data_IF_899107334568
#
_entry.id   IF_899107334568
#
_cell.length_a   1.000
_cell.length_b   1.000
_cell.length_c   1.000
_cell.angle_alpha   90.00
_cell.angle_beta   90.00
_cell.angle_gamma   90.00
#
_symmetry.space_group_name_H-M   'P 1'
#
loop_
_entity.id
_entity.type
_entity.pdbx_description
1 polymer ?
#
# COMPACT_ATOMS: atom_id res chain seq x y z
N UNK A 1 -0.83 8.73 -48.05
CA UNK A 1 -1.59 7.90 -47.60
C UNK A 1 -1.81 6.42 -48.14
N UNK A 2 -1.74 5.88 -47.45
CA UNK A 2 -1.29 4.20 -47.71
C UNK A 2 -2.93 3.11 -47.30
N UNK A 3 -3.90 2.97 -48.35
CA UNK A 3 -4.79 2.39 -48.44
C UNK A 3 -4.45 0.92 -47.57
N UNK A 4 -4.85 0.57 -46.34
CA UNK A 4 -4.75 -0.78 -45.82
C UNK A 4 -6.33 -1.50 -45.58
N UNK A 5 -5.89 -2.53 -46.81
CA UNK A 5 -7.02 -3.15 -47.21
C UNK A 5 -7.41 -3.98 -45.50
N UNK A 6 -9.22 -4.10 -45.82
CA UNK A 6 -9.75 -4.58 -44.32
C UNK A 6 -9.68 -5.88 -44.07
N UNK A 7 -8.93 -6.87 -45.35
CA UNK A 7 -8.95 -8.19 -45.44
C UNK A 7 -7.90 -8.63 -44.50
N UNK A 8 -6.70 -7.70 -43.87
CA UNK A 8 -5.35 -8.36 -43.66
C UNK A 8 -5.85 -7.80 -42.18
N UNK A 9 -7.18 -7.56 -41.37
CA UNK A 9 -7.08 -6.79 -40.45
C UNK A 9 -8.16 -8.01 -39.46
N UNK A 10 -8.44 -8.80 -39.93
CA UNK A 10 -8.95 -10.50 -39.65
C UNK A 10 -7.83 -11.30 -39.47
N UNK A 11 -6.74 -11.48 -39.97
CA UNK A 11 -5.66 -12.33 -40.23
C UNK A 11 -4.66 -11.91 -38.98
N UNK A 12 -4.74 -10.66 -38.46
CA UNK A 12 -3.44 -9.93 -37.38
C UNK A 12 -4.27 -10.53 -36.02
N UNK A 13 -5.77 -11.02 -35.87
CA UNK A 13 -6.13 -10.76 -34.89
C UNK A 13 -6.43 -12.45 -34.20
N UNK A 14 -6.45 -13.49 -35.02
CA UNK A 14 -6.61 -14.82 -35.03
C UNK A 14 -5.30 -15.74 -34.32
N UNK A 15 -4.03 -15.15 -34.07
CA UNK A 15 -3.20 -16.14 -33.53
C UNK A 15 -3.04 -15.15 -31.63
N UNK A 16 -3.64 -14.61 -31.38
CA UNK A 16 -3.71 -14.05 -29.63
C UNK A 16 -4.81 -14.54 -28.87
N UNK A 17 -5.77 -16.10 -29.45
CA UNK A 17 -7.38 -16.00 -29.06
C UNK A 17 -6.47 -17.83 -28.05
N UNK A 18 -5.60 -18.31 -28.16
CA UNK A 18 -4.54 -20.05 -28.25
C UNK A 18 -4.17 -19.45 -27.18
N UNK A 19 -4.12 -18.76 -26.30
CA UNK A 19 -3.77 -18.67 -24.57
C UNK A 19 -4.79 -19.22 -23.99
N UNK A 20 -5.01 -20.66 -23.74
CA UNK A 20 -6.65 -21.15 -23.19
C UNK A 20 -6.34 -21.24 -21.84
N UNK A 21 -7.17 -20.92 -20.89
CA UNK A 21 -7.32 -20.57 -20.10
C UNK A 21 -7.37 -21.97 -19.17
N UNK A 22 -6.24 -22.29 -18.18
CA UNK A 22 -6.16 -23.63 -17.22
C UNK A 22 -7.21 -22.86 -16.02
N UNK A 23 -8.08 -24.22 -16.11
CA UNK A 23 -8.62 -24.17 -14.63
C UNK A 23 -8.07 -24.69 -13.24
N UNK A 24 -8.23 -24.28 -12.16
CA UNK A 24 -7.74 -24.90 -10.80
C UNK A 24 -7.82 -26.67 -10.93
N UNK A 25 -9.38 -27.06 -11.22
CA UNK A 25 -9.57 -28.60 -11.30
C UNK A 25 -9.01 -29.29 -12.44
N UNK A 26 -7.88 -28.73 -13.33
CA UNK A 26 -7.06 -29.54 -14.27
C UNK A 26 -5.35 -29.82 -14.08
N UNK A 27 -5.82 -28.46 -12.98
CA UNK A 27 -4.17 -28.78 -11.99
C UNK A 27 -4.60 -29.84 -10.71
N UNK A 28 -5.57 -29.53 -10.48
CA UNK A 28 -5.65 -30.54 -9.04
C UNK A 28 -5.73 -31.87 -9.82
N UNK A 29 -6.38 -32.50 -10.78
CA UNK A 29 -6.72 -33.46 -11.16
C UNK A 29 -4.93 -34.34 -11.73
N UNK A 30 -3.88 -33.15 -12.12
CA UNK A 30 -2.93 -33.06 -12.79
C UNK A 30 -2.10 -33.65 -12.10
N UNK A 31 -2.33 -33.28 -10.76
CA UNK A 31 -1.58 -33.80 -9.19
C UNK A 31 -1.86 -34.75 -9.03
N UNK A 32 -3.11 -35.02 -8.96
CA UNK A 32 -3.57 -36.49 -8.15
C UNK A 32 -3.29 -37.94 -9.17
N UNK A 33 -3.01 -37.41 -10.47
CA UNK A 33 -2.78 -38.24 -11.49
C UNK A 33 -1.38 -39.01 -11.34
N UNK A 34 -0.41 -37.65 -10.97
CA UNK A 34 0.77 -37.85 -10.98
C UNK A 34 1.63 -38.18 -9.95
N UNK A 35 0.71 -38.58 -9.12
CA UNK A 35 0.50 -39.35 -7.65
C UNK A 35 0.38 -40.83 -7.84
N UNK A 36 0.05 -41.20 -9.62
CA UNK A 36 -0.34 -42.28 -10.13
C UNK A 36 -2.24 -42.81 -9.33
N UNK A 37 -2.74 -41.71 -9.21
CA UNK A 37 -4.46 -42.26 -9.07
C UNK A 37 -4.97 -42.14 -10.06
N UNK A 38 -6.00 -43.07 -10.02
CA UNK A 38 -6.69 -42.75 -11.27
C UNK A 38 -8.52 -42.43 -11.03
N UNK A 39 -8.44 -41.38 -12.23
CA UNK A 39 -9.55 -40.54 -12.06
C UNK A 39 -10.76 -42.23 -11.59
N UNK A 40 -12.03 -41.58 -10.90
CA UNK A 40 -13.43 -42.47 -10.65
C UNK A 40 -13.60 -43.61 -9.49
N UNK A 41 -11.52 -43.76 -9.11
CA UNK A 41 -11.43 -44.31 -7.91
C UNK A 41 -11.36 -43.36 -6.90
N UNK A 42 -12.14 -44.19 -5.37
CA UNK A 42 -12.22 -43.47 -4.02
C UNK A 42 -10.46 -43.04 -3.56
N UNK A 43 -9.64 -43.40 -3.85
CA UNK A 43 -8.21 -43.17 -3.66
C UNK A 43 -8.10 -41.27 -4.57
N UNK A 44 -8.46 -41.06 -5.81
CA UNK A 44 -8.71 -39.88 -6.67
C UNK A 44 -9.24 -38.65 -5.81
N UNK A 45 -10.15 -39.17 -5.56
CA UNK A 45 -11.90 -38.82 -4.63
C UNK A 45 -11.27 -37.67 -3.63
N UNK A 46 -10.18 -38.76 -2.40
CA UNK A 46 -9.32 -38.71 -1.47
C UNK A 46 -8.60 -37.48 -1.78
N UNK A 47 -7.64 -37.59 -3.04
CA UNK A 47 -6.72 -36.61 -3.06
C UNK A 47 -7.35 -35.29 -3.78
N UNK A 48 -8.60 -35.08 -4.46
CA UNK A 48 -8.87 -33.93 -5.07
C UNK A 48 -9.48 -33.31 -3.39
N UNK A 49 -10.39 -33.87 -2.69
CA UNK A 49 -10.66 -33.04 -1.85
C UNK A 49 -10.05 -32.90 -0.21
N UNK A 50 -8.97 -33.32 -0.58
CA UNK A 50 -7.31 -33.30 0.06
C UNK A 50 -7.00 -31.47 -0.04
N UNK A 51 -6.58 -31.62 -1.49
CA UNK A 51 -5.90 -30.80 -2.52
C UNK A 51 -6.71 -29.47 -2.20
N UNK A 52 -8.55 -29.44 -2.45
CA UNK A 52 -9.22 -28.41 -2.23
C UNK A 52 -9.17 -28.06 -1.27
N UNK A 53 -9.50 -28.94 0.11
CA UNK A 53 -9.50 -28.51 1.61
C UNK A 53 -8.11 -27.72 2.04
N UNK A 54 -6.73 -27.50 1.06
CA UNK A 54 -5.72 -27.19 1.13
C UNK A 54 -5.72 -25.67 0.50
N UNK A 55 -6.34 -25.71 -0.61
CA UNK A 55 -6.19 -24.60 -1.51
C UNK A 55 -6.75 -23.56 -0.33
N UNK A 56 -8.37 -23.96 -0.10
CA UNK A 56 -9.37 -22.90 0.98
C UNK A 56 -8.28 -22.51 2.29
N UNK A 57 -7.59 -23.22 2.89
CA UNK A 57 -7.25 -22.75 3.78
C UNK A 57 -5.90 -21.64 3.83
N UNK A 58 -5.35 -22.26 2.36
CA UNK A 58 -4.07 -21.03 2.02
C UNK A 58 -4.69 -19.95 1.42
N UNK A 59 -6.18 -20.17 0.70
CA UNK A 59 -6.52 -18.59 0.81
C UNK A 59 -7.24 -18.07 2.17
N UNK A 60 -7.50 -18.63 2.91
CA UNK A 60 -7.80 -18.33 4.38
C UNK A 60 -6.74 -17.46 4.93
N UNK A 61 -5.61 -18.14 5.03
CA UNK A 61 -4.66 -17.62 5.33
C UNK A 61 -3.91 -16.76 4.46
N UNK A 62 -4.03 -16.18 3.21
CA UNK A 62 -3.77 -15.36 2.33
C UNK A 62 -4.91 -14.00 3.07
N UNK A 63 -5.83 -14.17 2.74
CA UNK A 63 -7.50 -13.15 3.39
C UNK A 63 -6.55 -12.79 4.74
N UNK A 64 -6.56 -13.53 6.02
CA UNK A 64 -5.75 -12.98 7.26
C UNK A 64 -4.45 -12.06 7.08
N UNK A 65 -3.65 -12.86 6.50
CA UNK A 65 -2.34 -11.51 5.99
C UNK A 65 -2.56 -10.03 5.17
N UNK A 66 -3.65 -10.07 4.70
CA UNK A 66 -3.89 -9.04 4.15
C UNK A 66 -4.98 -8.19 4.82
N UNK A 67 -5.86 -9.06 5.86
CA UNK A 67 -6.43 -8.36 6.77
C UNK A 67 -5.74 -7.85 8.15
N UNK A 68 -4.84 -8.89 8.20
CA UNK A 68 -3.38 -7.97 9.74
C UNK A 68 -2.79 -7.20 8.95
N UNK A 69 -2.34 -6.82 7.61
CA UNK A 69 -1.77 -5.91 7.28
C UNK A 69 -2.20 -4.83 6.91
N UNK A 70 -3.28 -4.53 6.58
CA UNK A 70 -4.98 -3.77 6.32
C UNK A 70 -4.78 -2.89 8.03
N UNK A 71 -4.90 -3.62 8.91
CA UNK A 71 -5.10 -3.48 10.65
C UNK A 71 -3.80 -2.49 11.04
N UNK A 72 -2.75 -2.91 10.64
CA UNK A 72 -1.29 -2.00 11.01
C UNK A 72 -1.08 -0.98 10.03
N UNK A 73 -1.74 -0.73 8.72
CA UNK A 73 -1.71 0.46 8.36
C UNK A 73 -2.31 1.39 8.98
N UNK A 74 -4.00 1.27 9.05
CA UNK A 74 -4.51 2.28 9.72
C UNK A 74 -3.99 2.20 10.95
N UNK A 75 -3.14 2.27 11.94
CA UNK A 75 -2.90 2.00 12.99
C UNK A 75 -1.95 3.18 12.90
N UNK A 76 -0.66 2.96 11.95
CA UNK A 76 0.11 3.78 11.31
C UNK A 76 -0.27 4.98 11.15
N UNK A 77 -1.66 4.96 10.27
CA UNK A 77 -2.08 6.29 9.96
C UNK A 77 -2.64 6.95 10.74
N UNK A 78 -3.44 5.98 11.83
CA UNK A 78 -4.16 6.95 13.17
C UNK A 78 -2.52 7.77 14.17
N UNK A 79 -1.80 7.11 13.90
CA UNK A 79 -0.40 7.62 14.27
C UNK A 79 0.51 8.67 13.86
N UNK A 80 0.35 8.85 12.75
CA UNK A 80 1.05 9.82 12.19
C UNK A 80 -0.37 11.05 12.29
N UNK A 81 -1.21 11.00 11.95
CA UNK A 81 -2.45 12.35 12.25
C UNK A 81 -2.24 12.42 13.47
N UNK A 82 -2.13 11.57 14.54
CA UNK A 82 -1.89 12.05 15.96
C UNK A 82 -0.71 12.68 16.15
N UNK A 83 0.49 12.71 15.73
CA UNK A 83 1.71 13.38 15.69
C UNK A 83 1.90 14.43 14.82
N UNK A 84 0.66 14.64 13.45
CA UNK A 84 0.36 15.84 12.81
C UNK A 84 -0.53 17.02 14.08
N UNK A 85 -1.04 16.53 14.57
CA UNK A 85 -2.34 17.04 15.40
C UNK A 85 -1.38 17.40 16.73
N UNK A 86 -0.41 17.12 17.48
CA UNK A 86 0.11 17.00 18.18
C UNK A 86 1.01 18.00 17.85
N UNK A 87 1.62 18.77 16.81
CA UNK A 87 2.55 19.72 16.56
C UNK A 87 1.78 20.67 16.58
N UNK A 88 1.47 21.35 17.54
CA UNK A 88 1.11 22.71 17.66
C UNK A 88 2.13 23.98 17.16
N UNK A 89 1.57 24.53 16.47
CA UNK A 89 2.46 25.26 15.82
C UNK A 89 3.21 26.20 17.23
N UNK A 90 4.37 26.27 17.65
CA UNK A 90 5.21 27.17 18.65
C UNK A 90 5.51 28.37 17.98
N UNK A 91 5.66 28.85 16.65
CA UNK A 91 6.03 29.86 16.37
C UNK A 91 5.15 31.04 16.76
N UNK A 92 5.83 32.06 17.16
CA UNK A 92 5.50 33.23 18.24
C UNK A 92 4.33 34.18 17.14
N UNK A 93 2.98 34.04 17.25
CA UNK A 93 2.12 35.04 16.87
C UNK A 93 2.41 36.02 16.59
N UNK A 94 2.79 36.51 17.63
CA UNK A 94 3.27 38.06 17.63
C UNK A 94 5.29 38.44 17.45
N UNK A 95 5.48 39.81 17.31
CA UNK A 95 6.90 40.24 17.49
C UNK A 95 6.60 40.63 18.87
N UNK A 96 8.18 41.45 19.23
CA UNK A 96 8.50 41.93 20.38
C UNK A 96 7.66 43.44 21.06
N UNK A 97 6.98 43.82 19.30
CA UNK A 97 6.61 45.37 19.34
C UNK A 97 5.10 44.73 19.44
N UNK A 98 4.23 43.78 19.20
CA UNK A 98 3.12 43.40 19.41
C UNK A 98 2.53 43.28 18.10
N UNK A 99 3.54 43.24 16.72
CA UNK A 99 2.91 43.17 15.62
C UNK A 99 2.86 42.07 15.16
N UNK A 100 1.70 41.16 14.26
CA UNK A 100 1.05 39.96 13.53
C UNK A 100 2.63 39.03 13.18
N UNK A 101 3.37 38.01 13.33
CA UNK A 101 4.26 37.47 12.23
C UNK A 101 4.14 36.69 11.54
N UNK A 102 2.33 36.64 11.11
CA UNK A 102 2.06 36.07 9.67
C UNK A 102 1.33 37.37 8.92
N UNK A 103 1.65 37.66 7.58
CA UNK A 103 0.59 38.60 6.75
C UNK A 103 -0.85 37.49 6.56
N UNK A 104 -1.52 38.50 5.60
CA UNK A 104 -3.53 38.12 5.54
C UNK A 104 -3.70 36.79 4.70
N UNK A 105 -2.29 36.05 4.74
CA UNK A 105 -2.64 34.91 3.56
C UNK A 105 -1.69 33.86 4.04
N UNK A 106 -1.67 34.03 5.69
CA UNK A 106 -0.86 33.00 6.62
C UNK A 106 0.48 32.92 6.47
N UNK A 107 1.46 33.57 5.60
CA UNK A 107 2.63 33.15 5.67
C UNK A 107 3.38 34.02 6.98
N UNK A 108 4.13 33.18 7.05
CA UNK A 108 5.17 33.66 8.37
C UNK A 108 6.03 34.95 7.82
N UNK A 109 5.57 35.95 8.28
CA UNK A 109 6.57 37.23 7.91
C UNK A 109 7.54 37.95 9.28
N UNK A 110 7.45 36.82 10.37
CA UNK A 110 8.90 36.95 11.51
C UNK A 110 10.08 36.77 11.08
N UNK A 111 10.78 37.32 11.60
CA UNK A 111 12.20 37.68 11.98
C UNK A 111 13.04 36.10 10.88
N UNK A 112 13.50 36.58 9.89
CA UNK A 112 14.25 35.39 8.93
C UNK A 112 15.76 35.38 9.31
N UNK A 113 16.31 34.95 9.73
CA UNK A 113 18.04 34.74 10.53
C UNK A 113 18.31 33.84 11.27
N UNK A 114 20.05 33.66 11.49
CA UNK A 114 20.52 33.21 12.32
C UNK A 114 19.91 34.50 14.07
N UNK A 115 19.40 34.27 15.00
CA UNK A 115 19.03 35.12 16.10
C UNK A 115 18.17 35.13 16.32
N UNK A 116 16.92 34.48 15.27
CA UNK A 116 15.46 34.59 15.86
C UNK A 116 15.22 33.14 16.40
N UNK A 117 16.41 32.14 17.08
CA UNK A 117 16.51 31.46 17.62
C UNK A 117 16.16 31.57 19.32
N UNK A 118 15.19 31.33 19.25
CA UNK A 118 14.74 31.66 21.37
C UNK A 118 16.08 30.95 22.13
N UNK A 119 17.00 31.70 22.52
CA UNK A 119 17.63 30.94 23.45
C UNK A 119 17.00 30.47 24.88
N UNK A 120 17.11 29.18 25.35
CA UNK A 120 16.17 28.42 25.65
C UNK A 120 16.83 28.80 27.01
N UNK A 121 15.75 29.36 28.11
CA UNK A 121 15.90 30.29 29.46
C UNK A 121 16.69 28.89 30.60
N UNK A 122 16.86 27.98 30.11
CA UNK A 122 17.02 27.17 31.19
C UNK A 122 18.59 27.03 30.99
N UNK A 123 19.79 27.69 29.75
CA UNK A 123 20.86 27.54 30.00
C UNK A 123 20.94 28.87 30.48
N UNK A 124 22.22 27.76 31.91
CA UNK A 124 22.78 28.99 32.84
C UNK A 124 24.28 29.96 32.58
N UNK A 125 24.21 30.05 31.12
CA UNK A 125 25.94 30.16 30.61
C UNK A 125 25.49 31.59 30.07
N UNK A 126 24.27 32.28 29.97
CA UNK A 126 24.77 34.04 29.81
C UNK A 126 24.34 35.24 31.02
N UNK A 127 24.59 34.68 31.97
CA UNK A 127 24.65 35.45 33.00
C UNK A 127 26.05 36.50 33.50
N UNK A 128 27.07 36.61 33.05
CA UNK A 128 27.89 37.09 33.30
C UNK A 128 28.68 38.07 31.32
N UNK A 129 27.86 39.32 31.81
CA UNK A 129 29.30 40.36 31.40
C UNK A 129 28.19 41.37 31.33
#
# INVERSE_FOLDING_TARGET
>A
MTGLKPRHLLLAFVPLAVAGCVTADDVYQDNCTSFGFMPGTDAFANCMMEQSARHDKDEQRAQDRIYAQVQRDRERKRERHRREERQIDTRPQFDKDGNPNFDTEGNYIGCHGVGCEVDNPDNPADSDN
#
